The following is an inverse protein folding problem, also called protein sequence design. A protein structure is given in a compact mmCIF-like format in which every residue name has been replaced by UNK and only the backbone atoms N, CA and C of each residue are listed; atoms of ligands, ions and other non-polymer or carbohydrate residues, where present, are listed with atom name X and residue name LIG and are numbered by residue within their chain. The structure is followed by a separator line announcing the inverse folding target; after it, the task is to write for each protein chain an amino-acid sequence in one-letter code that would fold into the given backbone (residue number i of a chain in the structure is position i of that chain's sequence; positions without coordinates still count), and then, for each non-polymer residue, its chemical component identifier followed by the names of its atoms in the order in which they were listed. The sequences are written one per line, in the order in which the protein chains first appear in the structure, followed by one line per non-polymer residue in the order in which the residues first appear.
data_IF_699195694371
#
_entry.id   IF_699195694371
#
_cell.length_a   1.000
_cell.length_b   1.000
_cell.length_c   1.000
_cell.angle_alpha   90.00
_cell.angle_beta   90.00
_cell.angle_gamma   90.00
#
_symmetry.space_group_name_H-M   'P 1'
#
loop_
_entity.id
_entity.type
_entity.pdbx_description
1 polymer ?
#
# COMPACT_ATOMS: atom_id res chain seq x y z
N UNK A 1 -20.11 11.32 -11.74
CA UNK A 1 -19.81 10.97 -10.38
C UNK A 1 -18.27 11.04 -10.75
N UNK A 2 -17.23 11.48 -9.75
CA UNK A 2 -15.57 11.20 -10.21
C UNK A 2 -15.35 10.25 -9.20
N UNK A 3 -14.34 9.11 -9.51
CA UNK A 3 -14.19 8.13 -9.11
C UNK A 3 -14.72 7.94 -7.23
N UNK A 4 -14.30 9.44 -6.33
CA UNK A 4 -14.36 9.26 -4.96
C UNK A 4 -15.43 9.54 -4.59
N UNK A 5 -16.89 10.26 -5.59
CA UNK A 5 -18.53 10.09 -5.29
C UNK A 5 -18.99 9.14 -5.60
N UNK A 6 -18.13 8.05 -6.21
CA UNK A 6 -18.90 6.97 -6.88
C UNK A 6 -18.89 5.96 -5.64
N UNK A 7 -17.00 6.18 -5.45
CA UNK A 7 -16.94 5.05 -4.15
C UNK A 7 -17.42 5.57 -3.13
N UNK A 8 -17.60 6.81 -2.24
CA UNK A 8 -18.49 6.89 -1.71
C UNK A 8 -19.66 6.40 -1.45
N UNK A 9 -20.60 6.85 -2.92
CA UNK A 9 -21.84 6.47 -2.44
C UNK A 9 -22.04 4.57 -2.93
N UNK A 10 -20.96 4.16 -3.46
CA UNK A 10 -21.24 2.76 -3.55
C UNK A 10 -20.95 2.04 -1.67
N UNK A 11 -19.83 2.53 -1.33
CA UNK A 11 -19.58 1.92 0.33
C UNK A 11 -20.97 2.27 1.01
N UNK A 12 -22.03 3.09 0.56
CA UNK A 12 -22.84 3.84 1.99
C UNK A 12 -24.32 3.19 1.15
N UNK A 13 -23.76 2.44 0.06
CA UNK A 13 -25.11 1.63 -0.42
C UNK A 13 -26.33 2.65 -1.49
N UNK A 14 -25.75 3.38 -1.75
CA UNK A 14 -26.58 4.94 -2.12
C UNK A 14 -26.42 4.51 -3.57
N UNK A 15 -27.68 4.79 -5.11
CA UNK A 15 -27.25 5.02 -6.25
C UNK A 15 -25.73 5.65 -6.51
N UNK A 16 -25.07 4.64 -7.59
CA UNK A 16 -24.14 5.16 -8.66
C UNK A 16 -24.41 5.38 -9.59
N UNK A 17 -23.58 6.20 -11.04
CA UNK A 17 -23.70 6.29 -11.91
C UNK A 17 -23.24 5.43 -13.00
N UNK A 18 -22.21 4.09 -12.57
CA UNK A 18 -21.31 3.09 -12.69
C UNK A 18 -21.04 1.72 -11.77
N UNK A 19 -21.08 0.80 -11.88
CA UNK A 19 -20.38 0.23 -10.86
C UNK A 19 -18.72 0.38 -11.07
N UNK A 20 -18.61 0.71 -9.32
CA UNK A 20 -17.24 0.74 -9.11
C UNK A 20 -15.78 -0.16 -9.66
N UNK A 21 -15.35 0.25 -10.78
CA UNK A 21 -13.87 -0.56 -10.58
C UNK A 21 -12.87 -0.45 -10.00
N UNK A 22 -12.76 -1.26 -9.04
CA UNK A 22 -12.43 -1.04 -7.71
C UNK A 22 -11.30 -2.39 -7.77
N UNK A 23 -10.12 -3.07 -8.20
CA UNK A 23 -9.71 -4.47 -8.03
C UNK A 23 -8.72 -4.45 -7.06
N UNK A 24 -7.98 -5.09 -6.23
CA UNK A 24 -6.73 -5.00 -5.78
C UNK A 24 -5.40 -5.11 -6.74
N UNK A 25 -4.95 -4.35 -7.06
CA UNK A 25 -3.99 -4.36 -8.31
C UNK A 25 -2.44 -4.44 -7.88
N UNK A 26 -2.11 -3.72 -6.61
CA UNK A 26 -1.08 -3.39 -6.55
C UNK A 26 0.39 -4.04 -7.41
N UNK A 27 -0.06 -5.48 -7.01
CA UNK A 27 1.16 -6.13 -7.51
C UNK A 27 1.18 -6.36 -9.40
N UNK A 28 0.32 -6.49 -9.74
CA UNK A 28 0.49 -6.16 -11.17
C UNK A 28 0.93 -4.63 -11.22
N UNK A 29 0.16 -3.44 -10.72
CA UNK A 29 0.73 -2.06 -11.01
C UNK A 29 2.25 -2.40 -10.79
N UNK A 30 2.84 -2.52 -10.24
CA UNK A 30 4.33 -2.26 -9.41
C UNK A 30 5.39 -3.39 -10.79
N UNK A 31 4.88 -4.69 -11.19
CA UNK A 31 5.16 -5.37 -11.72
C UNK A 31 5.45 -4.48 -13.89
N UNK A 32 3.88 -3.93 -14.06
CA UNK A 32 3.90 -3.69 -15.52
C UNK A 32 4.29 -2.07 -15.70
N UNK A 33 4.39 -1.20 -14.67
CA UNK A 33 4.40 0.25 -14.52
C UNK A 33 5.58 0.45 -13.85
N UNK A 34 6.11 -0.23 -12.92
CA UNK A 34 7.06 0.34 -11.98
C UNK A 34 8.54 0.07 -12.74
N UNK A 35 9.52 0.67 -12.28
CA UNK A 35 10.45 0.43 -12.53
C UNK A 35 11.42 -0.60 -12.51
N UNK A 36 11.16 -0.97 -11.07
CA UNK A 36 11.16 -2.51 -10.39
C UNK A 36 10.27 -2.63 -9.41
N UNK A 37 9.62 -4.17 -9.31
CA UNK A 37 8.46 -4.06 -8.63
C UNK A 37 8.42 -3.64 -7.38
N UNK A 38 9.83 -4.07 -6.54
CA UNK A 38 10.11 -3.50 -5.17
C UNK A 38 10.55 -1.84 -4.90
N UNK A 39 10.96 -0.94 -6.15
CA UNK A 39 11.03 0.41 -6.13
C UNK A 39 9.60 0.98 -5.93
N UNK A 40 8.80 0.51 -6.76
CA UNK A 40 7.42 0.73 -6.79
C UNK A 40 6.69 0.44 -5.66
N UNK A 41 7.01 -0.60 -4.72
CA UNK A 41 6.16 -1.03 -3.50
C UNK A 41 6.82 -0.10 -2.62
N UNK A 42 8.30 0.57 -2.53
CA UNK A 42 8.39 1.22 -1.79
C UNK A 42 8.85 2.49 -1.37
N UNK A 43 9.55 2.79 -2.65
CA UNK A 43 9.81 4.47 -2.86
C UNK A 43 8.89 5.25 -3.20
N UNK A 44 8.37 6.08 -2.69
CA UNK A 44 7.23 6.95 -2.72
C UNK A 44 7.19 7.71 -4.44
N UNK A 45 8.74 8.43 -5.06
CA UNK A 45 8.64 8.86 -6.34
C UNK A 45 7.93 7.61 -7.79
N UNK A 46 8.31 6.21 -7.03
CA UNK A 46 8.02 5.04 -8.02
C UNK A 46 7.05 4.67 -7.85
N UNK A 47 6.77 4.50 -6.32
CA UNK A 47 5.05 4.61 -6.51
C UNK A 47 4.35 5.44 -7.23
N UNK A 48 4.53 6.42 -6.86
CA UNK A 48 3.38 7.23 -7.54
C UNK A 48 3.73 7.46 -9.27
N UNK A 49 4.36 7.07 -9.90
CA UNK A 49 4.61 6.57 -11.27
C UNK A 49 3.75 5.72 -11.95
N UNK A 50 3.84 4.83 -10.90
CA UNK A 50 3.37 3.25 -11.31
C UNK A 50 2.25 3.30 -11.21
N UNK A 51 1.47 4.11 -10.31
CA UNK A 51 -0.12 3.98 -9.65
C UNK A 51 -0.65 5.18 -10.87
N UNK A 52 -0.09 6.21 -11.01
CA UNK A 52 -1.07 7.26 -11.75
C UNK A 52 -0.67 6.53 -13.70
N UNK A 53 0.36 6.02 -13.84
CA UNK A 53 0.23 5.30 -15.43
C UNK A 53 -0.93 4.16 -15.18
N UNK A 54 -1.20 3.33 -14.37
CA UNK A 54 -2.10 2.44 -14.50
C UNK A 54 -3.52 2.96 -14.07
N UNK A 55 -3.35 4.36 -13.42
CA UNK A 55 -4.97 5.00 -13.87
C UNK A 55 -5.16 5.68 -15.05
N UNK A 56 -4.04 6.02 -15.72
CA UNK A 56 -4.76 6.54 -17.18
C UNK A 56 -4.89 5.63 -17.87
N UNK A 57 -3.87 4.24 -18.14
CA UNK A 57 -4.47 2.99 -18.53
C UNK A 57 -5.74 2.28 -18.31
N UNK A 58 -6.33 2.31 -16.95
CA UNK A 58 -7.19 1.48 -16.97
C UNK A 58 -8.50 2.14 -16.42
N UNK A 59 -8.30 3.37 -15.71
CA UNK A 59 -8.99 4.23 -15.17
C UNK A 59 -10.08 3.96 -13.60
N UNK A 60 -9.20 2.96 -13.35
CA UNK A 60 -9.91 2.25 -11.89
C UNK A 60 -10.38 3.77 -10.54
N UNK A 61 -11.08 3.50 -9.87
CA UNK A 61 -11.78 3.82 -9.04
C UNK A 61 -11.46 4.30 -7.56
N UNK A 62 -9.77 3.45 -7.54
CA UNK A 62 -9.08 3.87 -6.57
C UNK A 62 -7.94 3.32 -6.99
N UNK A 63 -6.85 4.59 -5.89
CA UNK A 63 -5.61 3.13 -5.92
C UNK A 63 -5.89 2.36 -4.65
N UNK A 64 -5.06 0.76 -4.77
CA UNK A 64 -4.98 0.63 -3.82
C UNK A 64 -3.52 0.27 -3.52
N UNK A 65 -3.11 0.28 -2.43
CA UNK A 65 -1.60 0.50 -1.71
C UNK A 65 -1.82 -0.64 -0.64
N UNK A 66 -0.79 -1.12 -0.11
CA UNK A 66 -0.21 -1.59 1.36
C UNK A 66 0.19 -2.64 1.66
N UNK A 67 0.65 -3.49 0.21
CA UNK A 67 1.47 -4.85 0.15
C UNK A 67 2.82 -4.69 0.80
N UNK A 68 3.62 -3.26 0.60
CA UNK A 68 4.19 -3.10 0.96
C UNK A 68 4.67 -3.04 2.74
N UNK A 69 3.30 -2.40 2.98
CA UNK A 69 2.99 -2.04 4.36
C UNK A 69 3.12 -3.00 5.39
N UNK A 70 2.58 -4.17 4.53
CA UNK A 70 1.86 -5.58 5.49
C UNK A 70 2.73 -6.35 5.56
N UNK A 71 3.67 -6.56 3.97
CA UNK A 71 4.41 -7.69 3.89
C UNK A 71 5.78 -7.70 4.67
N UNK A 72 6.31 -6.04 4.54
CA UNK A 72 7.75 -5.25 5.25
C UNK A 72 7.99 -4.32 5.74
N UNK A 73 7.18 -3.27 5.84
CA UNK A 73 7.58 -2.20 6.20
C UNK A 73 7.30 -2.60 7.87
N UNK A 74 5.84 -2.99 8.30
CA UNK A 74 5.47 -3.56 9.98
C UNK A 74 6.21 -4.50 10.31
N UNK A 75 6.40 -5.73 9.92
CA UNK A 75 7.13 -6.61 10.30
C UNK A 75 8.37 -6.44 10.60
N UNK A 76 9.35 -5.04 9.81
CA UNK A 76 10.63 -5.11 9.91
C UNK A 76 10.77 -4.09 11.34
N UNK A 77 9.58 -3.31 11.49
CA UNK A 77 9.32 -1.91 12.37
C UNK A 77 9.06 -2.95 13.72
N UNK A 78 8.76 -4.31 13.79
CA UNK A 78 8.51 -5.24 14.78
C UNK A 78 9.61 -6.41 14.97
N UNK A 79 10.48 -5.51 14.80
CA UNK A 79 11.76 -6.67 14.59
C UNK A 79 11.83 -7.77 13.96
N UNK A 80 11.13 -8.38 12.95
CA UNK A 80 11.27 -9.44 12.19
C UNK A 80 12.26 -9.65 11.19
N UNK A 81 13.77 -10.08 10.69
CA UNK A 81 14.29 -10.00 9.84
C UNK A 81 13.52 -10.50 8.23
N UNK A 82 13.22 -9.12 7.59
CA UNK A 82 12.69 -9.24 6.24
C UNK A 82 13.69 -8.41 4.97
N UNK A 83 13.17 -9.73 3.92
CA UNK A 83 13.80 -9.51 2.64
C UNK A 83 13.51 -9.03 1.71
N UNK A 84 13.87 -7.52 0.71
CA UNK A 84 13.43 -7.06 -0.09
C UNK A 84 13.77 -7.68 -1.24
N UNK A 85 13.23 -8.93 -2.06
CA UNK A 85 13.34 -9.26 -3.42
C UNK A 85 13.15 -8.36 -4.36
N UNK A 86 13.83 -7.93 -5.61
CA UNK A 86 13.63 -6.86 -6.54
C UNK A 86 12.34 -7.50 -7.48
N UNK A 87 11.39 -8.43 -7.39
CA UNK A 87 10.48 -9.39 -8.02
C UNK A 87 9.74 -9.77 -7.47
N UNK A 88 9.44 -9.58 -6.10
CA UNK A 88 8.43 -10.94 -5.57
C UNK A 88 8.09 -9.47 -4.20
N UNK A 89 7.12 -10.02 -3.66
CA UNK A 89 6.92 -9.31 -2.34
C UNK A 89 8.17 -9.62 -1.15
N UNK A 90 7.37 -8.67 -0.29
CA UNK A 90 9.22 -8.51 0.77
C UNK A 90 8.83 -10.09 1.40
N UNK A 91 9.53 -10.81 2.25
CA UNK A 91 9.59 -12.22 2.77
C UNK A 91 10.24 -11.69 3.61
N UNK A 92 8.98 -12.21 5.23
CA UNK A 92 9.33 -12.62 6.51
C UNK A 92 10.63 -13.84 6.62
N UNK A 93 12.11 -13.63 6.67
CA UNK A 93 12.87 -14.77 7.21
C UNK A 93 12.84 -15.07 8.63
N UNK A 94 12.52 -14.44 9.36
CA UNK A 94 12.69 -15.00 10.47
C UNK A 94 11.55 -13.72 11.25
N UNK A 95 10.83 -14.57 12.41
CA UNK A 95 9.55 -13.92 12.69
C UNK A 95 10.22 -13.35 14.78
N UNK A 96 10.18 -12.38 15.23
CA UNK A 96 10.44 -12.34 16.67
C UNK A 96 9.74 -12.90 18.01
N UNK A 97 8.88 -13.11 17.67
CA UNK A 97 7.85 -13.52 18.74
C UNK A 97 7.89 -14.98 19.13
N UNK A 98 8.56 -15.44 19.67
CA UNK A 98 9.19 -16.78 20.64
C UNK A 98 8.56 -16.94 21.88
N UNK A 99 7.99 -15.99 22.68
CA UNK A 99 7.69 -16.11 24.25
C UNK A 99 6.37 -14.67 24.47
N UNK A 100 5.86 -14.60 25.20
CA UNK A 100 5.49 -13.28 26.04
C UNK A 100 5.92 -12.22 26.38
N UNK A 101 7.44 -12.65 26.59
CA UNK A 101 8.56 -11.32 27.14
C UNK A 101 8.67 -11.13 25.66
N UNK A 102 8.75 -11.71 24.35
CA UNK A 102 8.60 -10.87 23.23
C UNK A 102 7.42 -10.25 22.64
N UNK A 103 6.91 -10.31 23.27
CA UNK A 103 5.41 -9.46 23.02
C UNK A 103 5.34 -8.04 23.83
N UNK A 104 5.78 -7.91 25.12
CA UNK A 104 5.82 -6.97 25.40
C UNK A 104 6.82 -5.98 25.23
N UNK A 105 8.51 -6.64 24.93
CA UNK A 105 9.40 -5.99 24.28
C UNK A 105 9.10 -5.34 22.84
N UNK A 106 8.35 -5.90 22.06
CA UNK A 106 7.94 -5.40 20.16
C UNK A 106 7.12 -4.51 20.72
N UNK A 107 6.27 -4.01 21.99
CA UNK A 107 5.09 -2.71 22.04
C UNK A 107 5.84 -1.79 21.98
N UNK A 108 7.21 -2.37 22.74
CA UNK A 108 7.93 -0.81 22.84
C UNK A 108 8.37 0.01 21.52
N UNK A 109 8.24 -0.93 20.33
CA UNK A 109 9.09 -0.85 19.19
C UNK A 109 8.56 0.57 18.57
N UNK A 110 9.05 1.19 17.84
CA UNK A 110 8.64 2.49 16.90
C UNK A 110 8.46 1.89 15.93
N UNK A 111 6.66 2.11 15.37
CA UNK A 111 6.38 1.61 14.06
C UNK A 111 6.85 2.85 13.06
N UNK A 112 7.37 4.39 13.44
CA UNK A 112 7.68 5.12 12.49
C UNK A 112 9.35 5.22 12.07
N UNK A 113 9.38 4.27 11.40
CA UNK A 113 10.58 3.85 10.89
C UNK A 113 11.16 4.61 9.98
N UNK A 114 12.01 4.90 9.23
CA UNK A 114 12.61 5.57 7.95
C UNK A 114 11.86 5.01 6.66
N UNK A 115 11.47 3.84 6.80
CA UNK A 115 10.46 3.32 5.60
C UNK A 115 9.48 3.17 5.91
N UNK A 116 8.56 4.04 6.79
CA UNK A 116 7.49 4.09 6.84
C UNK A 116 7.61 5.32 6.42
N UNK A 117 8.65 6.33 6.80
CA UNK A 117 8.62 7.73 6.46
C UNK A 117 8.54 8.14 4.88
N UNK A 118 9.52 7.04 3.80
CA UNK A 118 9.36 7.00 2.76
C UNK A 118 7.74 6.32 1.99
N UNK A 119 7.38 5.36 2.26
CA UNK A 119 5.89 4.70 2.00
C UNK A 119 4.75 6.23 2.31
N UNK A 120 4.84 6.59 3.55
CA UNK A 120 4.12 7.95 3.63
C UNK A 120 4.68 8.85 2.80
N UNK A 121 5.96 9.22 2.20
CA UNK A 121 5.95 10.51 1.19
C UNK A 121 5.52 10.00 -0.27
N UNK A 122 5.25 8.22 -0.22
CA UNK A 122 4.19 8.73 -1.38
C UNK A 122 3.33 8.39 -1.81
N UNK A 123 2.52 7.86 -0.37
CA UNK A 123 0.63 8.80 0.13
C UNK A 123 0.90 9.90 -0.21
N UNK A 124 1.58 11.18 0.62
CA UNK A 124 1.63 12.84 0.36
C UNK A 124 1.91 12.85 -1.36
N UNK A 125 2.12 12.51 -1.85
CA UNK A 125 2.99 12.43 -3.55
C UNK A 125 1.43 12.25 -3.99
N UNK A 126 1.07 10.57 -4.23
CA UNK A 126 -0.34 10.49 -4.55
C UNK A 126 -1.57 11.44 -4.65
N UNK A 127 -1.83 11.89 -3.03
CA UNK A 127 -2.54 12.31 -2.41
C UNK A 127 -2.83 14.15 -3.35
N UNK A 128 -1.40 14.51 -3.66
CA UNK A 128 -1.27 15.85 -4.13
C UNK A 128 -1.74 15.72 -5.81
N UNK A 129 -1.17 14.81 -6.21
CA UNK A 129 -1.89 14.33 -7.59
C UNK A 129 -3.29 14.22 -7.99
N UNK A 130 -3.92 13.16 -7.56
CA UNK A 130 -4.93 12.10 -7.16
C UNK A 130 -5.90 13.80 -6.93
N UNK A 131 -6.08 14.98 -6.37
CA UNK A 131 -6.32 16.40 -6.10
C UNK A 131 -7.99 15.47 -5.62
N UNK A 132 -8.10 14.75 -4.48
CA UNK A 132 -9.18 13.76 -3.67
C UNK A 132 -10.02 13.43 -5.34
N UNK A 133 -10.00 13.20 -6.27
CA UNK A 133 -11.14 12.84 -7.23
C UNK A 133 -10.97 11.33 -7.34
N UNK A 134 -9.73 10.71 -7.04
CA UNK A 134 -9.36 9.19 -6.68
C UNK A 134 -9.19 8.94 -5.73
N UNK A 135 -10.02 7.75 -4.46
CA UNK A 135 -9.56 7.73 -3.09
C UNK A 135 -8.31 6.52 -3.20
N UNK A 136 -7.58 6.97 -2.43
CA UNK A 136 -6.43 5.77 -2.10
C UNK A 136 -6.96 5.00 -0.74
N UNK A 137 -7.05 3.54 -1.60
CA UNK A 137 -7.39 2.50 -0.49
C UNK A 137 -6.24 1.66 -0.02
N UNK A 138 -5.70 1.71 1.43
CA UNK A 138 -4.75 1.05 1.90
C UNK A 138 -5.40 -0.08 2.27
N UNK A 139 -4.28 -1.28 2.10
CA UNK A 139 -4.89 -2.62 2.83
C UNK A 139 -3.70 -2.50 4.14
N UNK A 140 -4.52 -3.32 5.00
CA UNK A 140 -3.69 -3.48 6.63
C UNK A 140 -5.07 -4.70 6.75
N UNK A 141 -3.81 -5.70 7.12
CA UNK A 141 -4.14 -7.14 7.71
C UNK A 141 -4.58 -7.23 8.96
N UNK A 142 -5.85 -8.26 9.54
CA UNK A 142 -5.57 -8.09 10.81
C UNK A 142 -4.88 -8.97 11.52
N UNK A 143 -5.05 -8.53 13.15
CA UNK A 143 -4.43 -9.70 14.03
C UNK A 143 -5.66 -11.03 13.70
N UNK A 144 -4.63 -12.44 13.60
CA UNK A 144 -5.58 -13.16 13.53
C UNK A 144 -5.54 -13.75 14.86
#
# INVERSE_FOLDING_TARGET
MNAKERMEAAINLLPVDKVPNAPFTEAPVCNYFGSTFKASLLEGPQMLKAHMKSLEEFQFDWVMLGMGLIGGIIPEALDCQVKYPEDVFPIIEKTSIFSMADVERIAKNNMFTKRMDSFLEGIVLLKKELKDEVPIACEYISPF
#
